data_IF_690126504527
#
_entry.id   IF_690126504527
#
_cell.length_a   1.000
_cell.length_b   1.000
_cell.length_c   1.000
_cell.angle_alpha   90.00
_cell.angle_beta   90.00
_cell.angle_gamma   90.00
#
_symmetry.space_group_name_H-M   'P 1'
#
loop_
_entity.id
_entity.type
_entity.pdbx_description
1 polymer ?
#
# COMPACT_ATOMS: atom_id res chain seq x y z
N UNK A 1 -46.17 -15.75 -16.31
CA UNK A 1 -47.54 -15.61 -15.33
C UNK A 1 -46.38 -16.66 -14.10
N UNK A 2 -46.12 -15.77 -12.87
CA UNK A 2 -45.41 -16.08 -12.04
C UNK A 2 -46.07 -15.51 -10.87
N UNK A 3 -46.97 -15.99 -10.18
CA UNK A 3 -47.72 -15.82 -8.75
C UNK A 3 -46.59 -15.73 -7.76
N UNK A 4 -46.64 -14.41 -7.33
CA UNK A 4 -46.46 -13.87 -6.06
C UNK A 4 -47.37 -13.84 -4.70
N UNK A 5 -47.33 -14.91 -3.92
CA UNK A 5 -48.48 -15.26 -2.70
C UNK A 5 -47.45 -14.49 -1.62
N UNK A 6 -48.08 -13.18 -1.16
CA UNK A 6 -48.36 -12.91 0.21
C UNK A 6 -47.66 -13.84 1.21
N UNK A 7 -46.92 -12.97 2.64
CA UNK A 7 -46.46 -13.65 3.74
C UNK A 7 -46.06 -11.98 4.68
N UNK A 8 -47.41 -11.47 5.23
CA UNK A 8 -47.51 -10.61 5.90
C UNK A 8 -46.09 -10.78 6.98
N UNK A 9 -46.28 -9.69 7.56
CA UNK A 9 -46.47 -9.66 9.00
C UNK A 9 -44.73 -9.80 10.27
N UNK A 10 -43.86 -8.05 10.07
CA UNK A 10 -43.31 -7.80 11.14
C UNK A 10 -43.11 -5.88 11.10
N UNK A 11 -43.21 -5.62 12.03
CA UNK A 11 -43.18 -4.37 12.14
C UNK A 11 -42.24 -3.19 11.98
N UNK A 12 -41.83 -2.98 10.95
CA UNK A 12 -40.62 -1.80 10.61
C UNK A 12 -41.20 -0.62 11.19
N UNK A 13 -40.65 0.66 11.54
CA UNK A 13 -41.03 1.95 11.81
C UNK A 13 -40.54 2.69 10.55
N UNK A 14 -40.72 2.66 9.16
CA UNK A 14 -39.72 3.02 7.90
C UNK A 14 -40.90 3.32 6.65
N UNK A 15 -42.14 4.06 7.84
CA UNK A 15 -42.63 4.90 6.94
C UNK A 15 -42.54 5.90 6.66
N UNK A 16 -41.35 6.07 5.52
CA UNK A 16 -42.36 7.69 4.68
C UNK A 16 -40.80 7.92 4.36
N UNK A 17 -39.70 7.63 4.11
CA UNK A 17 -38.83 8.73 3.42
C UNK A 17 -38.81 7.94 1.94
N UNK A 18 -39.72 8.83 1.06
CA UNK A 18 -39.76 8.89 -0.21
C UNK A 18 -38.75 9.96 -0.60
N UNK A 19 -37.39 9.26 -0.56
CA UNK A 19 -36.61 10.50 -1.43
C UNK A 19 -36.73 9.94 -3.13
N UNK A 20 -37.03 11.28 -3.52
CA UNK A 20 -37.53 11.84 -4.74
C UNK A 20 -36.20 10.65 -5.70
N UNK A 21 -36.61 10.41 -6.75
CA UNK A 21 -35.75 9.16 -7.45
C UNK A 21 -34.21 9.97 -8.08
N UNK A 22 -34.77 11.46 -8.38
CA UNK A 22 -32.92 12.19 -8.16
C UNK A 22 -32.16 11.80 -7.18
N UNK A 23 -32.69 11.34 -5.94
CA UNK A 23 -31.72 11.50 -4.74
C UNK A 23 -31.27 9.91 -4.48
N UNK A 24 -32.26 8.89 -5.21
CA UNK A 24 -31.58 7.65 -5.13
C UNK A 24 -30.06 7.35 -5.42
N UNK A 25 -29.72 7.79 -6.74
CA UNK A 25 -28.98 7.97 -8.03
C UNK A 25 -27.58 8.74 -6.69
N UNK A 26 -28.12 9.78 -6.48
CA UNK A 26 -27.06 10.69 -6.11
C UNK A 26 -26.62 10.07 -4.47
N UNK A 27 -27.99 9.21 -3.78
CA UNK A 27 -27.21 8.65 -2.43
C UNK A 27 -26.18 7.28 -2.63
N UNK A 28 -26.75 6.62 -3.76
CA UNK A 28 -25.94 5.16 -4.26
C UNK A 28 -24.94 5.94 -4.96
N UNK A 29 -24.54 6.87 -5.80
CA UNK A 29 -23.36 7.27 -6.14
C UNK A 29 -22.28 8.27 -4.59
N UNK A 30 -22.86 8.21 -3.91
CA UNK A 30 -21.74 9.23 -2.80
C UNK A 30 -21.95 7.86 -1.92
N UNK A 31 -22.37 6.64 -1.90
CA UNK A 31 -21.82 5.37 -0.98
C UNK A 31 -21.01 4.39 -2.24
N UNK A 32 -20.97 4.82 -3.65
CA UNK A 32 -19.99 4.36 -4.35
C UNK A 32 -18.80 4.64 -4.27
N UNK A 33 -18.55 6.10 -3.93
CA UNK A 33 -17.29 7.03 -4.31
C UNK A 33 -16.82 7.01 -2.71
N UNK A 34 -17.77 6.36 -1.64
CA UNK A 34 -17.14 6.64 -0.43
C UNK A 34 -16.81 5.11 0.44
N UNK A 35 -17.09 4.01 -0.95
CA UNK A 35 -16.94 2.50 -0.72
C UNK A 35 -15.53 2.29 -1.59
N UNK A 36 -15.40 3.47 -3.25
CA UNK A 36 -14.26 2.65 -3.42
C UNK A 36 -13.24 2.57 -3.05
N UNK A 37 -12.12 4.15 -2.41
CA UNK A 37 -11.25 4.14 -1.84
C UNK A 37 -10.98 2.63 -0.65
N UNK A 38 -11.83 2.43 0.40
CA UNK A 38 -11.88 1.54 1.47
C UNK A 38 -11.67 -0.16 0.33
N UNK A 39 -12.49 0.00 -0.54
CA UNK A 39 -12.47 -1.22 -1.29
C UNK A 39 -11.19 -1.53 -1.83
N UNK A 40 -10.51 -0.28 -2.38
CA UNK A 40 -8.73 -0.46 -2.83
C UNK A 40 -7.66 -0.49 -2.07
N UNK A 41 -8.01 0.15 -0.77
CA UNK A 41 -6.69 0.24 0.02
C UNK A 41 -6.49 -1.31 0.46
N UNK A 42 -8.24 -1.87 0.96
CA UNK A 42 -7.82 -3.47 1.51
C UNK A 42 -7.21 -4.98 0.25
N UNK A 43 -7.66 -4.20 -1.09
CA UNK A 43 -7.24 -5.15 -2.02
C UNK A 43 -5.40 -5.33 -1.62
N UNK A 44 -5.08 -3.93 -2.05
CA UNK A 44 -3.89 -3.60 -1.41
C UNK A 44 -3.03 -4.48 -0.53
N UNK A 45 -3.88 -4.08 0.24
CA UNK A 45 -3.66 -4.83 1.85
C UNK A 45 -3.01 -6.03 1.58
N UNK A 46 -4.16 -6.84 0.94
CA UNK A 46 -4.26 -8.34 0.59
C UNK A 46 -3.32 -8.67 -0.16
N UNK A 47 -2.93 -8.14 -1.29
CA UNK A 47 -2.42 -8.49 -2.71
C UNK A 47 -0.55 -7.87 -1.69
N UNK A 48 -0.50 -7.21 -1.04
CA UNK A 48 1.29 -7.23 0.33
C UNK A 48 1.29 -8.03 0.75
N UNK A 49 0.03 -8.63 1.40
CA UNK A 49 0.04 -9.83 2.56
C UNK A 49 0.57 -11.37 1.81
N UNK A 50 -0.27 -10.88 0.75
CA UNK A 50 0.46 -12.78 -0.14
C UNK A 50 1.38 -12.48 -0.50
N UNK A 51 2.23 -11.17 -0.91
CA UNK A 51 3.23 -11.28 -1.40
C UNK A 51 4.69 -11.37 -0.48
N UNK A 52 4.44 -10.85 0.93
CA UNK A 52 5.01 -10.86 1.81
C UNK A 52 5.15 -12.11 2.40
N UNK A 53 4.14 -12.79 2.87
CA UNK A 53 3.76 -14.70 3.04
C UNK A 53 4.16 -15.77 1.78
N UNK A 54 4.50 -15.40 0.93
CA UNK A 54 5.24 -16.29 -0.07
C UNK A 54 6.61 -16.25 -0.25
N UNK A 55 7.80 -17.02 0.31
CA UNK A 55 8.60 -17.26 0.32
C UNK A 55 9.28 -18.50 -0.40
N UNK A 56 10.30 -18.63 -1.05
CA UNK A 56 11.24 -19.47 -2.05
C UNK A 56 12.97 -18.95 -1.49
N UNK A 57 13.91 -20.08 -1.46
CA UNK A 57 15.22 -19.92 -1.78
C UNK A 57 15.26 -19.41 -2.96
N UNK A 58 16.67 -17.95 -2.25
CA UNK A 58 17.39 -17.73 -3.90
C UNK A 58 17.91 -18.56 -4.72
N UNK A 59 18.04 -19.85 -4.32
CA UNK A 59 18.59 -20.70 -5.91
C UNK A 59 17.50 -20.72 -6.69
N UNK A 60 16.13 -20.98 -5.88
CA UNK A 60 14.82 -20.86 -6.54
C UNK A 60 14.50 -19.13 -7.82
N UNK A 61 14.49 -18.32 -7.30
CA UNK A 61 14.37 -17.24 -7.93
C UNK A 61 15.80 -17.06 -8.81
N UNK A 62 16.90 -17.27 -8.38
CA UNK A 62 17.76 -16.84 -9.60
C UNK A 62 17.62 -18.03 -10.85
N UNK A 63 16.93 -19.77 -10.26
CA UNK A 63 16.95 -20.02 -11.60
C UNK A 63 15.72 -19.98 -12.66
N UNK A 64 15.25 -18.97 -12.28
CA UNK A 64 13.81 -17.87 -13.08
C UNK A 64 14.40 -16.92 -14.11
N UNK A 65 15.88 -16.52 -13.45
CA UNK A 65 16.24 -15.29 -14.33
C UNK A 65 16.00 -13.76 -13.21
N UNK A 66 15.78 -14.21 -11.86
CA UNK A 66 15.59 -13.41 -10.88
C UNK A 66 17.02 -12.62 -10.66
N UNK A 67 17.46 -11.29 -10.70
CA UNK A 67 19.09 -10.60 -10.02
C UNK A 67 19.35 -11.02 -9.09
N UNK A 68 19.36 -12.41 -8.26
CA UNK A 68 19.42 -12.51 -7.11
C UNK A 68 20.56 -13.44 -7.22
N UNK A 69 21.59 -13.44 -5.93
CA UNK A 69 22.98 -14.91 -6.15
C UNK A 69 22.18 -15.64 -5.93
N UNK A 70 22.06 -16.70 -6.47
CA UNK A 70 21.69 -18.50 -5.83
C UNK A 70 22.76 -18.55 -4.56
N UNK A 71 22.25 -18.43 -3.31
CA UNK A 71 22.40 -18.67 -1.95
C UNK A 71 21.12 -19.19 -1.48
N UNK A 72 21.85 -19.64 -0.08
CA UNK A 72 21.00 -20.61 0.57
C UNK A 72 19.64 -19.49 1.70
N UNK A 73 19.88 -18.45 1.60
CA UNK A 73 18.99 -17.36 2.16
C UNK A 73 17.66 -17.23 1.37
N UNK A 74 16.35 -17.55 2.27
CA UNK A 74 14.68 -17.31 1.85
C UNK A 74 14.80 -15.94 1.06
N UNK A 75 14.05 -15.49 0.68
CA UNK A 75 13.77 -14.00 -0.20
C UNK A 75 11.73 -14.37 -0.52
N UNK A 76 10.98 -13.53 0.39
CA UNK A 76 9.97 -13.10 -0.23
C UNK A 76 9.62 -12.62 -1.27
N UNK A 77 8.61 -13.25 -1.98
CA UNK A 77 8.33 -12.31 -3.54
C UNK A 77 7.84 -11.12 -3.44
N UNK A 78 7.81 -10.29 -2.23
CA UNK A 78 7.63 -9.17 -1.55
C UNK A 78 9.21 -8.43 -2.05
N UNK A 79 10.45 -8.84 -1.37
CA UNK A 79 11.74 -8.95 -1.36
C UNK A 79 12.08 -8.70 -3.07
N UNK A 80 11.73 -9.99 -3.64
CA UNK A 80 12.25 -9.90 -5.28
C UNK A 80 11.24 -8.96 -6.18
N UNK A 81 10.29 -8.82 -5.61
CA UNK A 81 9.92 -7.60 -6.80
C UNK A 81 10.88 -6.15 -6.30
N UNK A 82 11.37 -5.62 -5.71
CA UNK A 82 12.18 -4.57 -5.14
C UNK A 82 13.93 -4.83 -6.12
N UNK A 83 14.36 -6.09 -6.33
CA UNK A 83 15.23 -6.38 -7.63
C UNK A 83 15.04 -5.69 -8.60
N UNK A 84 16.15 -5.21 -9.39
CA UNK A 84 16.39 -4.93 -10.24
C UNK A 84 15.56 -5.47 -11.92
N UNK A 85 14.82 -5.11 -12.49
CA UNK A 85 14.01 -5.77 -13.71
C UNK A 85 12.99 -6.73 -13.52
N UNK A 86 12.89 -7.06 -11.90
CA UNK A 86 11.36 -7.94 -11.41
C UNK A 86 10.32 -7.38 -11.98
N UNK A 87 9.77 -7.85 -12.37
CA UNK A 87 7.78 -7.84 -12.84
C UNK A 87 7.02 -8.44 -11.83
N UNK A 88 5.77 -7.66 -11.49
CA UNK A 88 4.75 -8.40 -10.63
C UNK A 88 4.29 -9.37 -11.33
N UNK A 89 3.97 -9.29 -12.69
CA UNK A 89 3.23 -10.90 -13.54
C UNK A 89 4.59 -12.12 -13.38
N UNK A 90 5.78 -12.08 -13.40
CA UNK A 90 6.45 -12.90 -13.41
C UNK A 90 6.93 -13.75 -12.14
N UNK A 91 6.73 -12.97 -11.10
CA UNK A 91 6.38 -13.18 -9.47
C UNK A 91 5.33 -13.77 -9.36
N UNK A 92 4.33 -13.29 -9.78
CA UNK A 92 2.75 -14.54 -9.88
C UNK A 92 2.71 -15.61 -10.51
N UNK A 93 3.57 -16.07 -11.59
CA UNK A 93 3.77 -16.99 -12.62
C UNK A 93 4.29 -18.09 -11.50
N UNK A 94 5.45 -17.65 -10.81
CA UNK A 94 6.64 -17.82 -10.11
C UNK A 94 5.38 -18.85 -8.77
N UNK A 95 4.80 -17.67 -8.41
CA UNK A 95 3.94 -17.74 -6.64
C UNK A 95 2.74 -19.41 -7.35
N UNK A 96 2.53 -19.02 -8.60
CA UNK A 96 1.34 -20.64 -9.11
C UNK A 96 2.01 -21.87 -9.26
N UNK A 97 3.35 -21.45 -10.15
CA UNK A 97 4.16 -22.74 -9.93
C UNK A 97 4.78 -23.75 -8.68
N UNK A 98 4.58 -22.78 -7.58
CA UNK A 98 5.58 -23.05 -6.15
C UNK A 98 4.35 -23.02 -5.49
N UNK A 99 3.57 -23.75 -5.35
CA UNK A 99 2.46 -23.88 -3.97
C UNK A 99 3.11 -23.68 -2.68
N UNK A 100 4.32 -24.55 -2.88
CA UNK A 100 5.51 -25.05 -1.31
C UNK A 100 5.59 -23.81 -0.86
N UNK A 101 5.90 -22.40 -1.34
CA UNK A 101 6.24 -21.25 -0.84
C UNK A 101 5.72 -20.40 -0.44
N UNK A 102 4.14 -20.71 0.36
CA UNK A 102 3.12 -20.61 1.25
C UNK A 102 3.95 -20.66 2.99
N UNK A 103 3.57 -19.73 3.24
CA UNK A 103 4.12 -19.99 4.82
C UNK A 103 3.47 -20.76 5.79
N UNK A 104 3.43 -21.73 6.15
CA UNK A 104 2.79 -22.62 7.27
C UNK A 104 1.72 -21.62 8.26
N UNK A 105 0.44 -22.61 7.63
CA UNK A 105 -0.64 -21.51 8.47
C UNK A 105 -1.28 -20.37 7.54
N UNK A 106 -0.58 -19.80 6.33
CA UNK A 106 -1.18 -19.02 5.45
C UNK A 106 -1.95 -20.19 4.35
N UNK A 107 -3.26 -19.92 3.99
CA UNK A 107 -3.91 -20.25 3.41
C UNK A 107 -3.71 -19.90 1.77
N UNK A 108 -3.12 -19.93 0.34
CA UNK A 108 -3.07 -19.28 -0.93
C UNK A 108 -4.55 -18.66 -0.93
N UNK A 109 -4.46 -17.44 -1.83
CA UNK A 109 -5.56 -16.43 -1.97
C UNK A 109 -6.13 -17.41 -3.25
N UNK A 110 -7.69 -17.54 -3.06
CA UNK A 110 -8.76 -17.70 -4.51
C UNK A 110 -8.41 -17.28 -5.28
N UNK A 111 -7.50 -17.33 -6.43
CA UNK A 111 -7.49 -16.52 -7.74
C UNK A 111 -5.77 -16.15 -7.81
N UNK A 112 -5.71 -14.84 -8.54
CA UNK A 112 -4.44 -14.04 -8.90
C UNK A 112 -3.78 -14.05 -7.21
N UNK A 113 -2.38 -13.53 -7.20
CA UNK A 113 -1.94 -13.66 -5.38
C UNK A 113 -1.71 -11.99 -5.45
N UNK A 114 -2.43 -11.10 -6.14
CA UNK A 114 -2.96 -9.78 -6.40
C UNK A 114 -3.76 -9.47 -6.82
N UNK A 115 -5.07 -8.85 -5.97
CA UNK A 115 -6.10 -8.87 -6.95
C UNK A 115 -6.17 -7.83 -8.20
N UNK A 116 -6.84 -7.81 -8.59
CA UNK A 116 -6.85 -6.70 -9.98
C UNK A 116 -7.05 -5.41 -9.56
N UNK A 117 -8.13 -5.38 -9.02
CA UNK A 117 -8.19 -3.60 -8.27
C UNK A 117 -7.15 -3.87 -7.01
N UNK A 118 -6.30 -2.76 -7.26
CA UNK A 118 -5.28 -2.31 -6.31
C UNK A 118 -3.46 -3.08 -6.94
N UNK A 119 -3.70 -3.71 -8.28
CA UNK A 119 -2.21 -4.62 -8.58
C UNK A 119 -0.92 -3.58 -8.73
N UNK A 120 -1.53 -2.43 -9.43
CA UNK A 120 -0.62 -1.77 -9.88
C UNK A 120 -0.31 -1.19 -8.40
N UNK A 121 -1.07 -0.38 -7.72
CA UNK A 121 -1.08 0.36 -6.37
C UNK A 121 0.64 -0.93 -5.48
N UNK A 122 -0.18 -1.84 -5.63
CA UNK A 122 1.02 -3.13 -4.91
C UNK A 122 2.70 -3.20 -5.46
N UNK A 123 2.23 -2.86 -6.36
CA UNK A 123 3.78 -2.81 -7.24
C UNK A 123 4.49 -1.73 -7.50
N UNK A 124 3.88 -0.69 -7.65
CA UNK A 124 4.35 0.95 -6.94
C UNK A 124 4.77 0.72 -5.57
N UNK A 125 3.94 0.79 -4.96
CA UNK A 125 4.24 0.57 -3.38
C UNK A 125 5.29 -0.09 -2.75
N UNK A 126 5.72 -1.24 -3.61
CA UNK A 126 6.66 -2.29 -3.21
C UNK A 126 8.10 -1.76 -4.23
N UNK A 127 8.06 -1.24 -5.03
CA UNK A 127 9.19 -1.04 -5.67
C UNK A 127 9.36 0.56 -4.91
N UNK A 128 8.87 1.51 -5.03
CA UNK A 128 9.11 2.80 -3.89
C UNK A 128 9.19 3.13 -3.08
N UNK A 129 8.99 1.25 -1.50
CA UNK A 129 9.17 1.33 -0.28
C UNK A 129 10.38 2.06 -0.18
N UNK A 130 11.66 1.24 -0.33
CA UNK A 130 12.73 2.19 0.37
C UNK A 130 13.05 3.41 -0.07
N UNK A 131 12.67 3.88 -1.24
CA UNK A 131 12.88 5.72 -1.72
C UNK A 131 12.09 6.60 -0.65
N UNK A 132 10.54 6.28 -0.68
CA UNK A 132 9.38 6.33 0.60
C UNK A 132 10.50 6.68 1.83
N UNK A 133 10.59 5.33 1.98
CA UNK A 133 11.53 5.75 3.46
C UNK A 133 12.57 6.38 3.99
N UNK A 134 13.53 6.57 2.35
CA UNK A 134 14.33 7.61 3.08
C UNK A 134 13.95 8.94 2.94
N UNK A 135 12.57 9.29 1.85
CA UNK A 135 12.43 10.41 1.58
C UNK A 135 11.81 10.96 3.16
N UNK A 136 10.70 10.08 3.51
CA UNK A 136 10.03 10.46 4.75
C UNK A 136 11.26 10.98 5.96
N UNK A 137 12.54 9.99 6.05
CA UNK A 137 13.69 10.44 6.86
C UNK A 137 13.94 11.65 6.70
N UNK A 138 13.92 11.81 5.31
CA UNK A 138 14.82 13.22 5.28
C UNK A 138 13.77 14.40 5.26
N UNK A 139 12.37 14.44 4.82
CA UNK A 139 11.61 15.19 5.76
C UNK A 139 11.71 16.01 7.21
N UNK A 140 11.20 14.02 8.02
CA UNK A 140 11.78 14.51 9.31
C UNK A 140 12.24 15.29 9.86
N UNK A 141 14.00 14.67 8.82
CA UNK A 141 14.98 15.61 9.84
C UNK A 141 14.67 17.17 9.21
N UNK A 142 14.35 17.66 8.00
CA UNK A 142 13.76 18.48 7.43
C UNK A 142 12.49 19.75 8.17
N UNK A 143 11.60 18.81 9.20
CA UNK A 143 10.82 19.47 9.89
C UNK A 143 11.32 19.81 11.18
N UNK A 144 11.79 18.92 11.75
CA UNK A 144 13.26 19.06 12.95
C UNK A 144 13.62 20.42 12.72
N UNK A 145 14.44 20.67 11.86
CA UNK A 145 15.42 22.29 11.59
C UNK A 145 14.22 23.32 11.82
N UNK A 146 12.85 22.85 10.81
CA UNK A 146 12.22 23.80 10.66
C UNK A 146 11.48 24.34 12.30
N UNK A 147 10.91 23.32 12.73
CA UNK A 147 10.63 23.29 14.27
C UNK A 147 11.62 24.53 15.14
N UNK A 148 12.59 24.50 14.96
CA UNK A 148 13.34 25.05 15.72
C UNK A 148 13.41 26.86 15.79
N UNK A 149 13.03 27.24 16.55
CA UNK A 149 12.42 28.45 16.92
C UNK A 149 13.58 29.24 16.68
N UNK A 150 14.25 30.50 16.51
CA UNK A 150 15.39 31.20 16.98
C UNK A 150 15.17 32.14 17.26
N UNK A 151 15.63 32.42 18.92
CA UNK A 151 14.65 33.62 19.91
C UNK A 151 14.80 35.01 18.71
N UNK A 152 14.32 35.69 19.46
CA UNK A 152 14.41 37.33 18.65
C UNK A 152 15.44 37.99 19.31
N UNK A 153 16.42 37.73 20.03
CA UNK A 153 17.38 38.82 20.59
C UNK A 153 18.31 37.12 20.43
N UNK A 154 18.92 37.03 19.84
CA UNK A 154 20.05 36.26 19.51
C UNK A 154 21.43 37.25 19.08
N UNK A 155 22.66 37.42 19.77
CA UNK A 155 23.41 38.08 19.51
C UNK A 155 24.24 37.25 18.50
N UNK A 156 24.15 37.27 16.83
CA UNK A 156 25.19 36.35 16.30
C UNK A 156 26.59 36.74 16.19
N UNK A 157 27.03 37.94 16.73
CA UNK A 157 28.46 38.16 16.45
C UNK A 157 29.32 37.54 17.91
N UNK A 158 28.25 36.82 18.88
CA UNK A 158 28.99 36.34 19.63
C UNK A 158 28.88 34.89 19.80
N UNK A 159 28.56 34.30 18.66
CA UNK A 159 28.86 32.79 18.65
C UNK A 159 30.00 32.06 17.90
N UNK A 160 30.79 31.43 18.30
CA UNK A 160 32.48 31.56 17.89
C UNK A 160 32.27 30.66 16.56
N UNK A 161 31.72 30.16 16.13
CA UNK A 161 32.50 29.41 14.65
C UNK A 161 31.04 30.15 13.81
N UNK A 162 30.49 31.15 13.48
CA UNK A 162 29.73 32.01 12.50
C UNK A 162 30.50 33.03 11.93
N UNK A 163 30.51 32.70 10.59
CA UNK A 163 31.45 34.03 9.73
C UNK A 163 30.86 34.88 9.24
N UNK A 164 32.05 35.78 9.26
CA UNK A 164 31.88 37.37 9.42
C UNK A 164 30.44 37.50 7.85
N UNK A 165 30.60 36.63 7.07
CA UNK A 165 29.96 37.01 5.83
C UNK A 165 28.21 36.49 6.26
N UNK A 166 28.31 35.30 7.13
CA UNK A 166 26.95 34.91 7.70
C UNK A 166 26.30 36.24 8.66
N UNK A 167 27.14 36.62 9.24
CA UNK A 167 26.69 37.65 10.39
C UNK A 167 26.05 38.87 9.14
N UNK A 168 26.75 38.80 8.51
CA UNK A 168 26.15 40.30 7.37
C UNK A 168 25.07 39.92 6.75
N UNK A 169 24.61 38.66 6.49
CA UNK A 169 23.55 38.67 5.99
C UNK A 169 22.27 38.34 6.77
N UNK A 170 22.13 38.52 7.85
CA UNK A 170 21.11 38.25 9.40
C UNK A 170 20.38 39.18 9.72
#
# INVERSE_FOLDING_TARGET
>A
VILFSSLQGSSSPFRGLRVPLPNLIVLVRSLQLASAPARQESAIALGRHALASFTLPNSEWAARGFGVKPNGEMRSAEQILNVPRATLHEIEDTIASNPHGWRRGVEPPVGPAVPVLGREAVEVEIKYSNYLERQEKEVARLQDHMSVVIPFKVEYGALPCLSKEVCACV
#
